data_IF_707171904726
#
_entry.id   IF_707171904726
#
_cell.length_a   1.000
_cell.length_b   1.000
_cell.length_c   1.000
_cell.angle_alpha   90.00
_cell.angle_beta   90.00
_cell.angle_gamma   90.00
#
_symmetry.space_group_name_H-M   'P 1'
#
loop_
_entity.id
_entity.type
_entity.pdbx_description
1 polymer ?
#
# COMPACT_ATOMS: atom_id res chain seq x y z
N UNK A 1 14.74 -3.27 1.07
CA UNK A 1 13.76 -1.55 1.15
C UNK A 1 12.61 -2.15 0.98
N UNK A 2 11.70 -2.08 2.10
CA UNK A 2 10.62 -1.60 2.66
C UNK A 2 9.99 -0.33 2.23
N UNK A 3 9.80 -0.18 0.98
CA UNK A 3 9.49 1.79 0.52
C UNK A 3 8.33 2.42 1.05
N UNK A 4 7.74 1.57 2.11
CA UNK A 4 6.39 1.99 2.62
C UNK A 4 6.03 1.47 4.10
N UNK A 5 5.27 1.71 5.03
CA UNK A 5 5.26 0.73 6.23
C UNK A 5 3.80 0.12 5.84
N UNK A 6 3.71 -0.26 4.91
CA UNK A 6 2.60 -0.68 4.25
C UNK A 6 3.14 -2.45 3.84
N UNK A 7 2.41 -3.09 4.51
CA UNK A 7 2.47 -4.77 4.27
C UNK A 7 0.74 -5.93 3.69
N UNK A 8 0.72 -5.50 2.51
CA UNK A 8 0.01 -6.28 1.97
C UNK A 8 0.00 -7.95 2.71
N UNK A 9 -1.25 -8.73 2.67
CA UNK A 9 -1.47 -9.60 2.54
C UNK A 9 -1.24 -10.57 0.91
N UNK A 10 -0.85 -12.20 0.90
CA UNK A 10 -0.69 -13.21 0.35
C UNK A 10 -2.15 -12.75 -0.66
N UNK A 11 -2.31 -12.63 -2.00
CA UNK A 11 -3.90 -12.37 -2.91
C UNK A 11 -4.71 -11.06 -2.39
N UNK A 12 -4.00 -9.85 -1.73
CA UNK A 12 -4.10 -8.52 -1.70
C UNK A 12 -3.12 -7.54 -2.66
N UNK A 13 -4.17 -6.24 -2.77
CA UNK A 13 -3.80 -5.71 -3.30
C UNK A 13 -4.14 -4.23 -2.89
N UNK A 14 -3.13 -3.47 -3.21
CA UNK A 14 -2.94 -1.86 -1.80
C UNK A 14 -2.72 -1.17 -2.88
N UNK A 15 -4.26 0.31 -3.25
CA UNK A 15 -3.82 0.74 -3.90
C UNK A 15 -3.66 2.30 -2.60
N UNK A 16 -2.74 3.17 -3.80
CA UNK A 16 -1.85 3.96 -2.57
C UNK A 16 -1.27 5.57 -3.59
N UNK A 17 -1.60 6.11 -2.83
CA UNK A 17 -1.20 7.96 -3.37
C UNK A 17 0.10 8.05 -2.53
N UNK A 18 1.43 8.83 -3.74
CA UNK A 18 2.68 9.14 -3.07
C UNK A 18 2.17 10.48 -2.24
N UNK A 19 3.05 10.72 -1.32
CA UNK A 19 3.21 12.08 -0.46
C UNK A 19 4.33 12.06 -0.26
N UNK A 20 4.72 13.87 -0.06
CA UNK A 20 6.60 13.79 -0.05
C UNK A 20 6.91 12.88 0.88
N UNK A 21 6.52 12.25 1.93
CA UNK A 21 7.21 11.11 2.84
C UNK A 21 7.24 9.86 3.32
N UNK A 22 5.75 9.77 2.12
CA UNK A 22 5.68 8.51 2.31
C UNK A 22 4.62 8.06 1.37
N UNK A 23 3.71 6.78 1.50
CA UNK A 23 2.91 6.74 1.20
C UNK A 23 1.27 6.59 1.70
N UNK A 24 0.33 7.05 1.14
CA UNK A 24 -1.27 7.06 1.59
C UNK A 24 -1.94 5.96 1.50
N UNK A 25 -2.51 5.08 1.81
CA UNK A 25 -3.72 4.19 1.49
C UNK A 25 -4.79 4.86 1.09
N UNK A 26 -4.71 4.72 -0.21
CA UNK A 26 -6.70 4.63 -0.92
C UNK A 26 -7.68 3.63 -1.06
N UNK A 27 -7.08 2.63 -0.78
CA UNK A 27 -8.00 1.08 -0.74
C UNK A 27 -7.36 -0.24 -0.69
N UNK A 28 -8.28 -1.25 -0.80
CA UNK A 28 -7.69 -2.50 -0.76
C UNK A 28 -8.35 -3.35 -0.97
N UNK A 29 -8.12 -4.99 -1.75
CA UNK A 29 -8.80 -4.93 -2.81
C UNK A 29 -8.00 -6.97 -2.77
N UNK A 30 -9.11 -7.49 -2.18
CA UNK A 30 -8.86 -8.90 -2.14
C UNK A 30 -9.04 -9.59 -2.97
N UNK A 31 -8.62 -10.98 -3.86
CA UNK A 31 -8.75 -11.57 -5.09
C UNK A 31 -8.96 -12.64 -4.24
#
# INVERSE_FOLDING_TARGET
>A
MALTGISPREGEAVIVEPQDDGLRVLGRVTF
#
